data_IF_433347394721
#
_entry.id   IF_433347394721
#
_cell.length_a   1.000
_cell.length_b   1.000
_cell.length_c   1.000
_cell.angle_alpha   90.00
_cell.angle_beta   90.00
_cell.angle_gamma   90.00
#
_symmetry.space_group_name_H-M   'P 1'
#
loop_
_entity.id
_entity.type
_entity.pdbx_description
1 polymer ?
#
# COMPACT_ATOMS: atom_id res chain seq x y z
N UNK A 1 54.54 45.79 20.99
CA UNK A 1 54.10 44.96 19.37
C UNK A 1 53.50 45.50 18.74
N UNK A 2 54.82 45.84 17.56
CA UNK A 2 54.51 46.84 15.99
C UNK A 2 53.97 45.86 15.36
N UNK A 3 52.52 45.93 15.46
CA UNK A 3 51.87 45.39 13.87
C UNK A 3 52.08 45.61 12.64
N UNK A 4 53.59 44.93 11.80
CA UNK A 4 53.49 45.11 10.59
C UNK A 4 52.29 45.32 9.84
N UNK A 5 51.85 45.97 9.01
CA UNK A 5 50.75 46.63 8.34
C UNK A 5 51.29 45.76 6.76
N UNK A 6 50.58 44.70 6.72
CA UNK A 6 50.72 44.14 5.20
C UNK A 6 50.86 45.39 3.92
N UNK A 7 52.31 44.73 3.12
CA UNK A 7 52.32 45.78 2.41
C UNK A 7 51.70 45.73 1.02
N UNK A 8 51.51 47.09 0.55
CA UNK A 8 50.14 47.26 -0.45
C UNK A 8 50.14 45.65 -2.02
N UNK A 9 51.33 45.53 -1.93
CA UNK A 9 51.54 44.44 -2.72
C UNK A 9 50.28 42.20 -2.44
N UNK A 10 51.13 42.76 -0.92
CA UNK A 10 50.55 41.68 -0.45
C UNK A 10 48.79 41.69 0.12
N UNK A 11 48.49 42.73 0.14
CA UNK A 11 46.53 43.01 -0.20
C UNK A 11 46.27 42.62 -1.36
N UNK A 12 47.28 43.20 -2.34
CA UNK A 12 46.90 43.22 -3.79
C UNK A 12 46.69 41.31 -4.19
N UNK A 13 47.22 40.54 -3.64
CA UNK A 13 47.94 39.42 -4.06
C UNK A 13 46.88 38.45 -3.24
N UNK A 14 46.12 38.80 -1.82
CA UNK A 14 45.19 38.10 -1.07
C UNK A 14 43.68 38.59 -2.02
N UNK A 15 43.27 40.01 -1.72
CA UNK A 15 42.21 39.82 -2.73
C UNK A 15 41.89 39.34 -4.08
N UNK A 16 43.13 39.09 -4.95
CA UNK A 16 43.22 38.75 -6.30
C UNK A 16 43.03 37.07 -5.95
N UNK A 17 43.53 36.54 -5.03
CA UNK A 17 43.64 34.82 -4.92
C UNK A 17 42.06 34.58 -3.62
N UNK A 18 41.49 35.79 -3.36
CA UNK A 18 39.93 35.91 -2.83
C UNK A 18 39.08 35.99 -3.58
N UNK A 19 38.96 36.74 -5.34
CA UNK A 19 38.11 36.84 -6.10
C UNK A 19 38.52 35.65 -7.06
N UNK A 20 39.70 35.11 -7.12
CA UNK A 20 40.33 33.96 -8.01
C UNK A 20 39.37 32.57 -7.49
N UNK A 21 39.28 32.05 -5.84
CA UNK A 21 38.21 31.25 -5.15
C UNK A 21 37.09 31.48 -5.68
N UNK A 22 36.56 32.68 -5.40
CA UNK A 22 35.05 33.24 -5.46
C UNK A 22 34.57 32.49 -7.12
N UNK A 23 35.06 33.39 -8.22
CA UNK A 23 34.98 32.51 -9.30
C UNK A 23 35.23 31.15 -9.69
N UNK A 24 36.42 30.48 -9.02
CA UNK A 24 36.29 29.05 -9.02
C UNK A 24 34.67 28.66 -8.53
N UNK A 25 34.73 28.88 -7.36
CA UNK A 25 33.48 28.57 -6.32
C UNK A 25 32.09 28.63 -7.00
N UNK A 26 31.58 29.91 -7.70
CA UNK A 26 30.84 30.34 -8.30
C UNK A 26 30.29 29.58 -10.18
N UNK A 27 32.06 29.10 -10.66
CA UNK A 27 31.75 28.27 -12.04
C UNK A 27 31.55 26.91 -11.12
N UNK A 28 32.07 26.26 -10.47
CA UNK A 28 31.62 24.87 -9.67
C UNK A 28 30.25 24.77 -9.39
N UNK A 29 30.00 25.53 -9.05
CA UNK A 29 28.46 25.88 -8.96
C UNK A 29 27.63 25.95 -9.89
N UNK A 30 27.70 26.71 -11.20
CA UNK A 30 27.34 26.79 -12.18
C UNK A 30 27.60 25.73 -13.09
N UNK A 31 28.38 24.89 -13.11
CA UNK A 31 28.95 23.46 -14.03
C UNK A 31 28.29 22.66 -13.04
N UNK A 32 27.89 22.33 -12.29
CA UNK A 32 27.43 21.39 -11.15
C UNK A 32 25.90 21.54 -11.34
N UNK A 33 25.53 22.85 -11.34
CA UNK A 33 24.00 23.10 -11.86
C UNK A 33 23.46 23.01 -13.38
N UNK A 34 24.31 22.94 -14.08
CA UNK A 34 24.08 22.49 -16.03
C UNK A 34 24.17 20.91 -16.11
N UNK A 35 25.16 20.16 -15.32
CA UNK A 35 25.29 18.72 -15.53
C UNK A 35 23.89 18.27 -15.28
N UNK A 36 23.04 19.12 -14.07
CA UNK A 36 21.52 18.62 -13.84
C UNK A 36 20.20 18.59 -14.88
N UNK A 37 20.40 19.82 -15.81
CA UNK A 37 18.86 19.87 -16.62
C UNK A 37 19.31 19.19 -17.75
N UNK A 38 20.73 18.28 -18.14
CA UNK A 38 20.71 17.84 -19.61
C UNK A 38 20.03 16.00 -19.25
N UNK A 39 19.81 15.07 -17.81
CA UNK A 39 19.22 14.31 -17.52
C UNK A 39 17.58 14.32 -16.84
N UNK A 40 17.63 15.58 -16.39
CA UNK A 40 15.70 16.03 -16.29
C UNK A 40 14.98 15.63 -17.67
N UNK A 41 14.28 14.66 -16.89
CA UNK A 41 12.70 14.07 -17.70
C UNK A 41 11.39 14.91 -17.27
N UNK A 42 11.19 15.40 -16.24
CA UNK A 42 10.07 16.46 -15.98
C UNK A 42 10.47 16.85 -14.17
N UNK A 43 10.17 17.64 -13.61
CA UNK A 43 9.78 17.97 -12.43
C UNK A 43 8.57 18.32 -11.71
N UNK A 44 8.50 18.46 -9.97
CA UNK A 44 7.43 18.49 -9.75
C UNK A 44 7.75 19.64 -8.43
N UNK A 45 7.56 20.81 -8.66
CA UNK A 45 7.55 21.79 -7.47
C UNK A 45 9.29 22.41 -7.94
N UNK A 46 9.76 21.83 -8.61
CA UNK A 46 11.20 22.47 -9.24
C UNK A 46 12.49 21.57 -8.34
N UNK A 47 11.72 20.66 -8.32
CA UNK A 47 12.52 19.06 -7.69
C UNK A 47 12.29 18.53 -9.28
N UNK A 48 13.97 18.23 -9.15
CA UNK A 48 13.95 17.31 -11.02
C UNK A 48 13.75 15.69 -11.02
N UNK A 49 13.17 15.28 -11.95
CA UNK A 49 12.97 13.56 -12.23
C UNK A 49 14.13 13.75 -13.38
N UNK A 50 14.95 12.84 -12.65
CA UNK A 50 15.76 12.71 -13.70
C UNK A 50 15.45 10.88 -14.56
N UNK A 51 16.27 10.82 -16.01
CA UNK A 51 16.02 9.33 -16.67
C UNK A 51 16.06 8.41 -15.49
N UNK A 52 17.11 8.72 -14.54
CA UNK A 52 17.55 7.32 -14.07
C UNK A 52 16.40 7.21 -13.02
N UNK A 53 15.78 8.03 -12.38
CA UNK A 53 14.60 7.82 -11.20
C UNK A 53 13.70 7.40 -12.42
N UNK A 54 13.40 7.99 -13.53
CA UNK A 54 12.32 7.31 -14.06
C UNK A 54 12.12 5.85 -14.58
N UNK A 55 13.24 5.60 -14.82
CA UNK A 55 13.89 4.26 -15.63
C UNK A 55 13.98 3.16 -13.99
N UNK A 56 14.29 3.44 -12.72
CA UNK A 56 14.21 3.04 -11.56
C UNK A 56 12.56 2.79 -11.20
N UNK A 57 11.90 3.80 -11.47
CA UNK A 57 10.42 3.13 -11.05
C UNK A 57 9.78 2.33 -11.88
N UNK A 58 10.33 3.00 -13.73
CA UNK A 58 9.72 1.84 -14.91
C UNK A 58 9.61 0.23 -14.57
N UNK A 59 11.23 0.12 -14.00
CA UNK A 59 11.63 -1.49 -13.69
C UNK A 59 10.90 -1.73 -12.32
N UNK A 60 10.47 -1.15 -11.62
CA UNK A 60 10.41 -1.73 -10.32
C UNK A 60 8.73 -2.28 -10.64
N UNK A 61 8.08 -1.17 -11.51
CA UNK A 61 7.04 -1.58 -11.91
C UNK A 61 6.42 -2.48 -13.14
N UNK A 62 7.52 -2.83 -14.13
CA UNK A 62 7.48 -3.67 -15.38
C UNK A 62 6.77 -4.75 -14.98
N UNK A 63 7.17 -5.71 -13.87
CA UNK A 63 5.98 -6.83 -13.42
C UNK A 63 4.94 -6.66 -12.82
N UNK A 64 4.40 -5.93 -12.49
CA UNK A 64 2.69 -5.33 -12.39
C UNK A 64 2.36 -5.28 -13.49
N UNK A 65 2.75 -4.35 -14.27
CA UNK A 65 1.80 -3.94 -15.66
C UNK A 65 2.38 -4.90 -16.88
N UNK A 66 3.25 -5.69 -16.27
CA UNK A 66 3.30 -6.82 -17.39
C UNK A 66 1.92 -8.16 -17.01
N UNK A 67 1.56 -8.05 -16.17
CA UNK A 67 0.28 -8.58 -15.66
C UNK A 67 -0.75 -8.22 -15.80
N UNK A 68 -1.01 -6.60 -15.91
CA UNK A 68 -1.82 -6.16 -16.36
C UNK A 68 -1.89 -6.36 -17.81
N UNK A 69 -1.18 -6.18 -18.30
CA UNK A 69 -1.16 -6.52 -19.62
C UNK A 69 -2.00 -7.64 -20.19
N UNK A 70 -1.29 -8.98 -19.68
CA UNK A 70 -1.71 -10.24 -19.68
C UNK A 70 -3.14 -10.33 -19.33
N UNK A 71 -3.35 -9.97 -18.42
CA UNK A 71 -5.23 -9.91 -17.65
C UNK A 71 -6.31 -9.40 -18.64
N UNK A 72 -5.35 -7.84 -18.83
CA UNK A 72 -6.76 -7.13 -19.31
C UNK A 72 -6.55 -6.72 -21.03
N UNK A 73 -5.18 -7.41 -21.44
CA UNK A 73 -5.33 -6.50 -23.05
C UNK A 73 -4.85 -8.02 -23.81
N UNK A 74 -4.58 -8.77 -23.41
CA UNK A 74 -4.44 -10.59 -23.49
C UNK A 74 -3.20 -10.89 -24.40
N UNK A 75 -1.89 -9.99 -24.13
CA UNK A 75 -0.62 -9.48 -24.70
C UNK A 75 0.13 -10.94 -23.81
N UNK A 76 -0.03 -11.88 -24.47
CA UNK A 76 0.82 -13.28 -24.09
C UNK A 76 2.10 -13.30 -24.53
N UNK A 77 3.10 -14.16 -23.51
CA UNK A 77 4.27 -14.64 -23.94
C UNK A 77 5.47 -13.29 -23.65
N UNK A 78 6.43 -13.31 -24.01
CA UNK A 78 7.44 -11.93 -23.85
C UNK A 78 6.68 -11.05 -23.84
N UNK A 79 7.17 -9.24 -22.91
CA UNK A 79 6.53 -8.95 -22.92
C UNK A 79 7.09 -7.78 -24.63
N UNK A 80 6.24 -7.30 -25.17
CA UNK A 80 6.91 -6.49 -26.10
C UNK A 80 6.10 -5.48 -26.09
N UNK A 81 6.93 -4.39 -25.39
CA UNK A 81 6.65 -3.14 -24.86
C UNK A 81 6.09 -1.78 -25.89
N UNK A 82 6.37 -2.19 -27.30
CA UNK A 82 6.11 -1.40 -28.07
C UNK A 82 4.97 -2.11 -28.95
N UNK A 83 4.07 -2.88 -28.36
CA UNK A 83 2.88 -3.52 -28.42
C UNK A 83 1.75 -2.14 -28.15
N UNK A 84 0.41 -2.04 -28.93
CA UNK A 84 -0.74 -1.38 -28.27
C UNK A 84 -1.19 -2.06 -27.29
N UNK A 85 -2.05 -1.73 -26.44
CA UNK A 85 -2.40 -2.30 -25.14
C UNK A 85 -3.45 -1.04 -24.91
N UNK A 86 -4.65 -1.05 -25.95
CA UNK A 86 -5.64 -0.03 -25.93
C UNK A 86 -4.65 1.04 -26.99
N UNK A 87 -5.25 2.48 -26.69
CA UNK A 87 -4.87 3.64 -27.16
C UNK A 87 -3.01 3.68 -26.96
N UNK A 88 -2.93 3.55 -25.68
CA UNK A 88 -1.25 3.61 -25.92
C UNK A 88 -0.56 2.35 -25.93
N UNK A 89 0.97 2.64 -26.28
CA UNK A 89 1.90 1.24 -26.39
C UNK A 89 2.13 1.11 -24.86
N UNK A 90 2.21 -0.49 -24.60
CA UNK A 90 2.87 -1.15 -23.05
C UNK A 90 3.94 0.16 -22.45
N UNK A 91 4.25 0.58 -23.14
CA UNK A 91 5.75 1.04 -23.13
C UNK A 91 5.26 2.83 -22.68
N UNK A 92 4.65 3.17 -22.92
CA UNK A 92 3.76 4.58 -22.47
C UNK A 92 2.69 4.50 -20.86
N UNK A 93 2.18 3.06 -21.53
CA UNK A 93 1.71 2.72 -20.06
C UNK A 93 1.98 2.88 -18.85
N UNK A 94 3.81 2.23 -18.87
CA UNK A 94 4.77 1.68 -18.18
C UNK A 94 5.09 3.31 -17.43
N UNK A 95 5.40 3.75 -18.69
CA UNK A 95 5.96 5.26 -18.15
C UNK A 95 4.72 6.20 -17.53
N UNK A 96 3.19 6.32 -17.91
CA UNK A 96 2.61 6.58 -17.13
C UNK A 96 2.36 6.48 -15.78
N UNK A 97 2.48 5.14 -15.83
CA UNK A 97 2.34 4.44 -14.50
C UNK A 97 3.52 4.68 -13.31
N UNK A 98 4.94 5.07 -14.06
CA UNK A 98 5.81 5.43 -13.38
C UNK A 98 6.31 6.95 -12.94
N UNK A 99 5.55 7.50 -13.77
CA UNK A 99 5.14 9.15 -13.15
C UNK A 99 4.10 9.39 -12.17
N UNK A 100 2.87 8.56 -12.04
CA UNK A 100 2.36 8.60 -11.36
C UNK A 100 2.30 8.31 -10.11
N UNK A 101 3.22 7.04 -10.16
CA UNK A 101 4.09 6.69 -8.86
C UNK A 101 5.58 7.94 -8.13
N UNK A 102 6.41 8.27 -8.93
CA UNK A 102 6.80 9.40 -8.80
C UNK A 102 6.26 10.53 -8.70
N UNK A 103 5.11 10.99 -8.97
CA UNK A 103 4.30 12.03 -8.18
C UNK A 103 4.37 12.18 -6.52
N UNK A 104 3.74 10.78 -6.09
CA UNK A 104 3.09 10.22 -5.26
C UNK A 104 4.34 10.37 -4.25
N UNK A 105 5.49 9.52 -4.51
CA UNK A 105 6.77 9.43 -3.77
C UNK A 105 7.51 10.81 -3.99
N UNK A 106 7.41 11.20 -4.47
CA UNK A 106 8.64 12.63 -4.75
C UNK A 106 7.78 13.77 -3.68
N UNK A 107 6.07 13.66 -4.31
CA UNK A 107 5.45 14.71 -3.21
C UNK A 107 5.59 14.37 -1.62
N UNK A 108 5.68 12.61 -1.40
CA UNK A 108 6.41 12.41 0.29
C UNK A 108 7.32 12.78 0.40
N UNK A 109 8.33 12.75 -0.11
CA UNK A 109 9.76 12.88 0.02
C UNK A 109 10.23 14.40 0.44
N UNK A 110 9.42 14.99 -0.38
CA UNK A 110 9.71 17.35 -0.11
C UNK A 110 8.81 17.57 1.14
N UNK A 111 7.49 16.07 1.09
CA UNK A 111 6.73 16.89 2.63
C UNK A 111 7.68 15.76 3.59
N UNK A 112 8.69 15.24 3.58
CA UNK A 112 9.41 14.46 4.78
C UNK A 112 10.53 15.37 5.05
N UNK A 113 11.60 15.70 3.69
CA UNK A 113 12.31 17.51 3.15
C UNK A 113 11.55 18.43 4.54
N UNK A 114 10.30 19.25 3.82
CA UNK A 114 9.81 20.08 4.67
C UNK A 114 9.87 19.88 6.12
N UNK A 115 9.43 18.36 6.69
CA UNK A 115 9.39 18.12 8.00
C UNK A 115 10.86 17.72 8.56
N UNK A 116 11.78 17.91 8.32
CA UNK A 116 13.39 17.77 8.33
C UNK A 116 13.41 16.50 8.91
N UNK A 117 12.68 15.38 8.15
CA UNK A 117 12.86 14.07 8.36
C UNK A 117 14.40 13.70 7.46
N UNK A 118 14.32 14.20 6.13
CA UNK A 118 15.28 13.72 4.99
C UNK A 118 16.33 15.21 4.57
N UNK A 119 17.23 14.75 3.99
CA UNK A 119 18.10 16.46 3.56
C UNK A 119 17.69 16.91 1.70
N UNK A 120 17.42 15.66 1.32
CA UNK A 120 17.75 15.63 -0.18
C UNK A 120 16.52 14.91 -0.38
N UNK A 121 15.94 15.13 -1.68
CA UNK A 121 15.10 14.45 -2.31
C UNK A 121 15.30 13.84 -3.65
N UNK A 122 16.58 13.78 -4.22
CA UNK A 122 17.28 13.91 -5.09
C UNK A 122 17.35 11.95 -5.30
N UNK A 123 17.38 11.53 -6.54
CA UNK A 123 18.38 10.33 -6.91
C UNK A 123 19.00 9.56 -6.49
N UNK A 124 20.25 10.82 -7.18
CA UNK A 124 21.41 10.16 -6.85
C UNK A 124 21.37 10.50 -5.20
N UNK A 125 21.49 10.99 -4.56
CA UNK A 125 21.49 11.46 -3.05
C UNK A 125 20.66 10.07 -2.17
N UNK A 126 20.00 9.74 -3.02
CA UNK A 126 19.13 8.05 -2.61
C UNK A 126 19.74 6.93 -2.65
N UNK A 127 20.60 6.82 -3.60
CA UNK A 127 22.00 5.87 -4.12
C UNK A 127 23.10 6.11 -3.46
N UNK A 128 23.26 7.48 -2.82
CA UNK A 128 24.44 7.05 -1.88
C UNK A 128 24.16 6.73 -1.15
N UNK A 129 23.14 7.28 -0.48
CA UNK A 129 22.40 6.89 0.88
C UNK A 129 22.42 5.18 1.02
N UNK A 130 21.85 4.62 0.08
CA UNK A 130 21.67 2.92 -0.46
C UNK A 130 23.33 2.50 -0.03
N UNK A 131 23.96 2.43 -0.64
CA UNK A 131 25.75 2.53 -0.55
C UNK A 131 26.30 2.51 0.76
N UNK A 132 25.98 4.06 1.33
CA UNK A 132 26.19 4.06 2.55
C UNK A 132 26.02 2.94 3.83
N UNK A 133 24.72 2.67 3.65
CA UNK A 133 24.07 1.85 4.24
C UNK A 133 24.29 0.31 4.56
N UNK A 134 24.31 -0.06 3.37
CA UNK A 134 24.95 -1.78 2.64
C UNK A 134 26.39 -1.54 3.18
N UNK A 135 27.34 -0.48 3.23
CA UNK A 135 28.84 -0.21 3.85
C UNK A 135 28.62 -0.51 5.54
N UNK A 136 27.76 0.01 6.01
CA UNK A 136 27.30 0.06 7.58
C UNK A 136 26.92 -1.10 7.86
N UNK A 137 25.88 -1.81 7.18
CA UNK A 137 25.96 -3.22 7.52
C UNK A 137 27.09 -4.48 7.18
N UNK A 138 27.28 -3.90 6.22
CA UNK A 138 28.49 -5.30 5.72
C UNK A 138 29.83 -4.91 6.70
N UNK A 139 30.01 -3.47 7.82
CA UNK A 139 30.98 -3.44 8.54
C UNK A 139 30.31 -4.08 9.76
N UNK A 140 28.84 -3.62 10.31
CA UNK A 140 28.67 -4.38 11.25
C UNK A 140 28.63 -6.22 11.49
N UNK A 141 28.57 -6.64 10.32
CA UNK A 141 28.63 -8.03 10.33
C UNK A 141 29.83 -8.77 10.13
N UNK A 142 30.69 -7.91 9.65
CA UNK A 142 32.33 -8.19 9.78
C UNK A 142 32.72 -8.21 11.13
N UNK A 143 32.23 -7.28 12.04
CA UNK A 143 32.39 -6.81 13.36
C UNK A 143 31.70 -8.01 14.60
N UNK A 144 30.81 -8.63 13.88
CA UNK A 144 29.77 -9.94 14.35
C UNK A 144 29.24 -8.98 15.28
N UNK A 145 28.72 -8.14 14.98
CA UNK A 145 27.56 -7.27 15.43
C UNK A 145 26.44 -7.78 15.00
N UNK A 146 24.94 -7.55 15.69
CA UNK A 146 23.63 -8.06 15.01
C UNK A 146 23.03 -7.25 14.23
N UNK A 147 22.99 -7.78 12.65
CA UNK A 147 21.95 -6.71 11.78
C UNK A 147 20.75 -7.71 11.90
N UNK A 148 19.82 -6.41 11.81
CA UNK A 148 18.19 -6.72 11.55
C UNK A 148 17.98 -6.85 10.50
N UNK A 149 16.64 -7.31 9.77
CA UNK A 149 16.87 -7.86 7.96
C UNK A 149 18.26 -8.51 6.93
N UNK A 150 18.16 -7.74 6.10
CA UNK A 150 19.04 -8.47 5.29
C UNK A 150 20.12 -7.77 5.47
N UNK A 151 21.26 -8.57 4.78
CA UNK A 151 22.67 -8.34 5.00
C UNK A 151 23.28 -6.86 3.96
N UNK A 152 22.32 -6.51 2.55
CA UNK A 152 22.64 -5.60 2.13
C UNK A 152 21.03 -5.80 1.27
N UNK A 153 20.67 -4.28 1.19
CA UNK A 153 19.70 -4.12 0.50
C UNK A 153 19.83 -4.01 -0.80
N UNK A 154 19.10 -4.69 -1.82
CA UNK A 154 18.92 -4.10 -3.16
C UNK A 154 18.53 -2.49 -3.38
N UNK A 155 18.49 -1.83 -4.10
CA UNK A 155 17.65 -0.29 -4.28
C UNK A 155 16.24 -0.75 -4.38
N UNK A 156 15.67 -1.28 -4.71
CA UNK A 156 13.95 -1.52 -4.44
C UNK A 156 13.58 -1.58 -3.42
N UNK A 157 14.37 -2.75 -2.59
CA UNK A 157 14.20 -2.91 -1.27
C UNK A 157 14.35 -2.33 -0.19
N UNK A 158 15.07 -1.04 -0.24
CA UNK A 158 15.81 -0.01 0.30
C UNK A 158 14.96 1.52 0.08
N UNK A 159 14.49 1.26 -1.49
CA UNK A 159 13.42 2.49 -1.74
C UNK A 159 12.03 2.36 -0.89
N UNK A 160 11.79 1.46 -0.69
CA UNK A 160 10.52 1.09 -0.01
C UNK A 160 10.71 1.08 1.28
N UNK A 161 11.77 0.66 1.92
CA UNK A 161 11.72 0.80 3.34
C UNK A 161 11.67 1.53 3.87
N UNK A 162 12.52 2.93 2.78
CA UNK A 162 12.74 4.30 3.52
C UNK A 162 11.33 4.72 3.35
N UNK A 163 10.45 4.81 2.12
CA UNK A 163 9.45 5.25 1.80
C UNK A 163 8.11 4.93 2.95
N UNK A 164 8.58 3.51 3.84
CA UNK A 164 7.44 3.23 4.59
C UNK A 164 7.78 3.91 5.61
N UNK A 165 9.21 4.05 6.06
CA UNK A 165 9.60 4.82 7.40
C UNK A 165 9.41 6.05 7.41
N UNK A 166 9.23 6.49 6.27
CA UNK A 166 9.16 8.45 6.54
C UNK A 166 7.68 8.68 6.69
N UNK A 167 6.41 7.56 5.86
CA UNK A 167 5.69 7.80 5.38
C UNK A 167 4.66 7.62 7.09
N UNK A 168 5.21 6.85 7.89
CA UNK A 168 4.77 6.18 9.32
C UNK A 168 5.22 7.00 9.88
N UNK A 169 6.28 7.82 10.12
CA UNK A 169 6.76 9.00 10.81
C UNK A 169 5.67 10.12 10.18
N UNK A 170 6.10 10.28 9.00
CA UNK A 170 5.04 11.71 8.56
C UNK A 170 3.39 11.29 9.13
N UNK A 171 2.96 10.44 9.29
CA UNK A 171 1.56 10.14 9.36
C UNK A 171 1.53 10.71 11.14
N UNK A 172 2.43 9.88 11.73
CA UNK A 172 2.61 10.13 13.08
C UNK A 172 2.73 11.63 13.55
N UNK A 173 3.62 12.54 12.91
CA UNK A 173 3.94 13.72 13.18
C UNK A 173 2.40 14.41 12.87
N UNK A 174 2.05 14.47 11.79
CA UNK A 174 0.75 15.24 11.02
C UNK A 174 -0.48 14.64 11.89
N UNK A 175 -0.81 13.72 12.65
CA UNK A 175 -1.68 13.34 13.29
C UNK A 175 -2.10 14.05 14.65
N UNK A 176 -0.30 14.14 15.20
CA UNK A 176 -0.15 14.16 16.74
C UNK A 176 -0.57 16.04 17.13
N UNK A 177 -0.10 17.22 16.34
CA UNK A 177 -0.21 18.10 16.34
C UNK A 177 -1.72 18.14 16.72
N UNK A 178 -2.39 19.48 17.31
CA UNK A 178 -3.58 20.20 17.35
C UNK A 178 -3.74 21.00 16.06
N UNK A 179 -5.10 20.74 15.82
CA UNK A 179 -4.94 21.23 14.41
C UNK A 179 -4.50 20.68 12.99
N UNK A 180 -3.45 19.54 13.39
CA UNK A 180 -2.48 19.19 12.22
C UNK A 180 -3.82 18.14 10.96
N UNK A 181 -2.88 18.35 9.75
CA UNK A 181 -3.83 17.96 8.61
C UNK A 181 -4.44 16.60 8.58
N UNK A 182 -3.96 15.52 9.35
CA UNK A 182 -4.09 14.30 9.53
C UNK A 182 -4.83 14.14 11.04
N UNK A 183 -4.96 14.82 11.82
CA UNK A 183 -5.52 14.77 12.97
C UNK A 183 -6.88 14.20 13.07
N UNK A 184 -7.61 13.53 13.63
CA UNK A 184 -8.43 12.52 13.78
C UNK A 184 -9.28 12.61 14.96
N UNK A 185 -10.35 12.95 15.15
CA UNK A 185 -11.08 12.99 16.38
C UNK A 185 -11.77 12.10 16.91
N UNK A 186 -12.16 12.04 18.00
CA UNK A 186 -13.14 10.53 18.44
C UNK A 186 -14.63 11.08 17.63
N UNK A 187 -15.07 12.13 17.20
CA UNK A 187 -16.54 12.20 16.89
C UNK A 187 -16.14 11.45 15.23
N UNK A 188 -14.93 11.91 14.41
CA UNK A 188 -14.78 11.25 13.53
C UNK A 188 -14.87 9.57 13.79
N UNK A 189 -14.06 9.44 14.45
CA UNK A 189 -13.83 7.89 14.95
C UNK A 189 -15.59 7.07 14.89
N UNK A 190 -16.17 8.06 15.64
CA UNK A 190 -17.59 7.59 16.12
C UNK A 190 -18.32 7.42 14.66
N UNK A 191 -18.52 8.80 13.49
CA UNK A 191 -18.85 8.56 12.75
C UNK A 191 -18.51 7.68 11.48
N UNK A 192 -17.25 7.44 11.48
CA UNK A 192 -16.88 6.19 10.84
C UNK A 192 -17.76 4.75 11.25
N UNK A 193 -17.20 4.73 12.47
CA UNK A 193 -18.05 3.66 13.33
C UNK A 193 -19.81 3.67 12.62
N UNK A 194 -20.41 4.35 12.71
CA UNK A 194 -21.83 4.56 12.42
C UNK A 194 -22.02 4.76 11.42
N UNK A 195 -21.34 4.89 9.89
CA UNK A 195 -21.36 4.78 8.71
C UNK A 195 -21.54 3.10 8.17
N UNK A 196 -20.64 2.43 8.54
CA UNK A 196 -20.73 1.47 8.49
C UNK A 196 -20.11 0.19 9.77
N UNK A 197 -21.15 0.08 10.32
CA UNK A 197 -21.47 -0.74 11.63
C UNK A 197 -21.16 -2.10 11.50
N UNK A 198 -21.35 -3.00 10.24
CA UNK A 198 -21.03 -3.78 10.22
C UNK A 198 -19.62 -4.36 10.04
N UNK A 199 -18.80 -3.76 9.08
CA UNK A 199 -17.58 -3.51 8.95
C UNK A 199 -16.77 -3.47 10.81
N UNK A 200 -17.35 -2.92 11.29
CA UNK A 200 -16.01 -2.11 12.43
C UNK A 200 -17.11 -3.16 14.09
N UNK A 201 -18.02 -4.53 13.71
CA UNK A 201 -18.88 -4.78 14.65
C UNK A 201 -18.47 -6.42 14.94
N UNK A 202 -17.39 -7.20 13.76
CA UNK A 202 -17.25 -8.82 13.63
C UNK A 202 -17.32 -9.08 15.13
N UNK A 203 -16.09 -8.76 15.88
CA UNK A 203 -15.63 -9.54 16.48
C UNK A 203 -16.23 -8.68 18.19
N UNK A 204 -17.18 -8.38 18.02
CA UNK A 204 -18.64 -7.89 19.51
C UNK A 204 -19.51 -8.52 18.92
N UNK A 205 -19.69 -9.14 17.40
CA UNK A 205 -21.05 -9.77 17.26
C UNK A 205 -21.73 -10.91 17.54
N UNK A 206 -22.61 -11.33 18.20
CA UNK A 206 -23.06 -12.52 18.39
C UNK A 206 -24.29 -13.57 17.47
N UNK A 207 -23.85 -14.10 16.90
CA UNK A 207 -24.80 -14.86 15.79
C UNK A 207 -25.37 -15.95 16.43
N UNK A 208 -26.88 -16.23 16.72
CA UNK A 208 -27.51 -17.28 16.96
C UNK A 208 -27.82 -17.73 15.45
N UNK A 209 -27.79 -19.22 15.07
CA UNK A 209 -27.90 -19.88 14.08
C UNK A 209 -28.61 -21.61 14.27
N UNK A 210 -29.30 -21.77 13.08
CA UNK A 210 -29.68 -23.25 13.38
C UNK A 210 -28.65 -24.07 12.22
N UNK A 211 -28.47 -25.10 12.40
CA UNK A 211 -27.33 -26.04 11.56
C UNK A 211 -28.14 -27.33 10.78
N UNK A 212 -28.38 -27.68 9.76
CA UNK A 212 -29.23 -28.70 9.61
C UNK A 212 -27.43 -29.45 8.78
N UNK A 213 -27.62 -30.56 9.22
CA UNK A 213 -26.49 -31.46 8.46
C UNK A 213 -27.09 -32.66 8.00
N UNK A 214 -26.86 -33.10 6.94
CA UNK A 214 -27.99 -33.93 5.90
C UNK A 214 -26.14 -35.06 5.37
N UNK A 215 -26.26 -36.33 5.69
CA UNK A 215 -25.75 -37.16 5.35
C UNK A 215 -25.79 -37.83 4.16
N UNK A 216 -25.06 -37.78 3.46
CA UNK A 216 -24.88 -37.87 1.64
C UNK A 216 -24.91 -39.54 1.75
N UNK A 217 -25.99 -40.53 1.86
CA UNK A 217 -26.14 -41.41 1.62
C UNK A 217 -24.86 -42.01 0.86
N UNK A 218 -24.39 -43.36 1.06
CA UNK A 218 -23.33 -44.34 0.06
C UNK A 218 -24.45 -44.86 -1.34
N UNK A 219 -23.73 -44.38 -2.61
CA UNK A 219 -24.32 -44.59 -3.56
C UNK A 219 -25.20 -43.29 -4.12
N UNK A 220 -25.60 -42.48 -3.63
CA UNK A 220 -26.41 -41.28 -3.68
C UNK A 220 -26.30 -41.00 -5.16
N UNK A 221 -27.33 -40.72 -5.54
CA UNK A 221 -27.24 -40.39 -7.06
C UNK A 221 -27.07 -38.89 -7.11
N UNK A 222 -26.11 -38.42 -8.37
CA UNK A 222 -25.69 -37.05 -8.32
C UNK A 222 -26.63 -36.07 -8.41
N UNK A 223 -27.39 -36.25 -8.52
CA UNK A 223 -28.61 -34.91 -8.20
C UNK A 223 -29.11 -34.68 -7.13
N UNK A 224 -28.87 -35.53 -5.85
CA UNK A 224 -28.96 -35.39 -3.95
C UNK A 224 -28.81 -34.19 -3.86
N UNK A 225 -27.66 -33.48 -4.34
CA UNK A 225 -27.40 -32.36 -3.43
C UNK A 225 -28.00 -31.26 -4.23
N UNK A 226 -28.81 -31.08 -5.34
CA UNK A 226 -29.15 -30.06 -6.04
C UNK A 226 -31.10 -30.24 -5.55
N UNK A 227 -31.61 -31.97 -5.41
CA UNK A 227 -32.98 -31.62 -4.86
C UNK A 227 -32.74 -31.54 -3.34
N UNK A 228 -31.76 -31.27 -2.88
CA UNK A 228 -31.89 -31.01 -1.17
C UNK A 228 -31.56 -29.85 -1.13
N UNK A 229 -31.23 -28.60 -1.89
CA UNK A 229 -31.08 -27.32 -2.31
C UNK A 229 -32.54 -26.91 -2.63
N UNK A 230 -32.69 -27.18 -3.12
CA UNK A 230 -34.28 -27.18 -3.91
C UNK A 230 -35.32 -27.08 -2.91
N UNK A 231 -35.22 -28.51 -1.91
CA UNK A 231 -36.07 -28.57 -1.14
C UNK A 231 -35.84 -27.71 0.20
N UNK A 232 -34.54 -27.14 0.59
CA UNK A 232 -34.20 -25.99 1.66
C UNK A 232 -35.05 -24.40 0.62
N UNK A 233 -34.46 -24.32 -0.44
CA UNK A 233 -35.19 -23.24 -0.75
C UNK A 233 -36.67 -23.37 -0.56
N UNK A 234 -37.69 -24.31 -0.56
CA UNK A 234 -38.73 -24.36 -1.04
C UNK A 234 -39.49 -24.40 0.49
N UNK A 235 -38.54 -24.54 1.26
CA UNK A 235 -39.28 -24.47 2.55
C UNK A 235 -39.42 -23.55 3.08
N UNK A 236 -37.98 -22.46 3.26
CA UNK A 236 -38.09 -21.43 3.61
C UNK A 236 -37.31 -20.92 5.65
N UNK A 237 -37.53 -22.20 6.26
CA UNK A 237 -36.89 -22.38 7.17
C UNK A 237 -36.17 -23.52 7.33
N UNK A 238 -34.88 -24.12 7.70
CA UNK A 238 -34.58 -25.35 8.13
C UNK A 238 -35.38 -26.80 8.92
N UNK A 239 -35.71 -25.83 9.60
CA UNK A 239 -37.11 -26.80 10.31
C UNK A 239 -38.23 -26.96 9.68
N UNK A 240 -38.77 -26.93 8.78
CA UNK A 240 -39.47 -27.38 7.85
C UNK A 240 -38.38 -28.19 6.87
N UNK A 241 -37.63 -27.99 6.55
CA UNK A 241 -36.96 -28.68 5.53
C UNK A 241 -36.53 -29.88 5.97
N UNK A 242 -36.37 -30.43 7.57
CA UNK A 242 -35.55 -31.81 7.62
C UNK A 242 -37.22 -32.57 7.87
N UNK A 243 -38.32 -32.18 7.68
CA UNK A 243 -39.06 -33.11 7.29
C UNK A 243 -39.20 -33.96 6.09
N UNK A 244 -38.79 -35.86 6.27
CA UNK A 244 -38.75 -36.30 5.38
C UNK A 244 -37.03 -36.22 4.87
N UNK A 245 -35.84 -36.21 5.28
CA UNK A 245 -34.51 -36.18 5.21
C UNK A 245 -33.98 -37.78 6.45
N UNK A 246 -33.70 -38.76 5.87
CA UNK A 246 -32.89 -39.65 6.85
C UNK A 246 -31.53 -39.25 7.22
N UNK A 247 -31.66 -39.41 8.69
CA UNK A 247 -30.79 -39.09 9.36
C UNK A 247 -30.17 -37.37 9.43
N UNK A 248 -31.16 -36.95 8.90
CA UNK A 248 -30.73 -34.95 9.26
C UNK A 248 -30.85 -34.93 10.44
N UNK A 249 -29.75 -33.69 10.84
CA UNK A 249 -29.45 -33.20 12.47
C UNK A 249 -29.86 -31.98 12.41
N UNK A 250 -30.58 -31.31 12.66
CA UNK A 250 -30.79 -29.82 13.13
C UNK A 250 -30.60 -29.44 14.82
N UNK A 251 -29.35 -29.21 14.75
CA UNK A 251 -28.96 -28.34 16.11
C UNK A 251 -29.04 -26.85 16.25
N UNK A 252 -29.24 -25.98 17.24
CA UNK A 252 -28.92 -24.57 17.16
C UNK A 252 -27.94 -24.19 18.38
N UNK A 253 -26.93 -23.23 17.76
CA UNK A 253 -25.98 -23.01 17.72
C UNK A 253 -25.54 -20.71 18.32
N UNK A 254 -24.30 -20.90 19.17
CA UNK A 254 -24.39 -19.85 19.28
C UNK A 254 -22.69 -19.53 18.73
N UNK A 255 -22.16 -18.17 18.14
CA UNK A 255 -20.67 -18.09 17.69
C UNK A 255 -20.92 -16.25 18.56
N UNK A 256 -20.09 -16.44 19.02
CA UNK A 256 -19.44 -14.98 19.72
C UNK A 256 -18.17 -14.97 18.83
N UNK A 257 -18.10 -13.84 17.95
CA UNK A 257 -17.36 -13.18 17.58
C UNK A 257 -16.01 -12.75 18.06
N UNK A 258 -15.92 -12.68 19.47
CA UNK A 258 -14.71 -12.08 20.04
C UNK A 258 -13.70 -12.91 20.45
N UNK A 259 -14.65 -14.31 21.00
CA UNK A 259 -14.17 -15.51 21.97
C UNK A 259 -12.67 -16.33 21.41
N UNK A 260 -12.26 -15.86 19.98
CA UNK A 260 -11.14 -16.61 19.38
C UNK A 260 -9.53 -15.82 19.12
N UNK A 261 -8.62 -15.68 20.17
CA UNK A 261 -7.40 -15.46 19.55
C UNK A 261 -6.70 -16.28 18.94
N UNK A 262 -7.37 -17.33 18.43
CA UNK A 262 -6.69 -17.70 16.77
C UNK A 262 -8.24 -18.60 16.41
N UNK A 263 -8.75 -18.15 15.72
CA UNK A 263 -9.88 -19.11 14.87
C UNK A 263 -9.41 -20.17 14.15
N UNK A 264 -9.64 -20.93 14.27
CA UNK A 264 -9.31 -22.70 13.50
C UNK A 264 -9.97 -21.91 12.22
N UNK A 265 -9.87 -22.77 11.05
CA UNK A 265 -10.14 -22.49 9.97
C UNK A 265 -11.90 -22.99 9.61
N UNK A 266 -12.45 -23.88 10.31
CA UNK A 266 -13.65 -24.32 10.80
C UNK A 266 -14.31 -23.10 11.38
N UNK A 267 -13.72 -22.32 12.18
CA UNK A 267 -14.78 -21.35 12.60
C UNK A 267 -14.30 -19.87 11.71
N UNK A 268 -13.48 -19.56 11.25
CA UNK A 268 -13.48 -18.62 9.95
C UNK A 268 -14.02 -19.35 9.25
N UNK A 269 -14.57 -20.07 8.17
CA UNK A 269 -15.61 -20.47 7.57
C UNK A 269 -17.19 -20.54 7.82
N UNK A 270 -17.10 -20.66 9.32
CA UNK A 270 -18.40 -19.92 9.65
C UNK A 270 -18.74 -18.83 9.86
N UNK A 271 -17.70 -18.08 10.03
CA UNK A 271 -18.04 -16.52 10.82
C UNK A 271 -18.24 -15.92 9.39
N UNK A 272 -17.35 -16.57 7.88
CA UNK A 272 -17.51 -15.48 6.61
C UNK A 272 -19.24 -16.48 6.26
N UNK A 273 -19.73 -17.33 6.26
CA UNK A 273 -21.13 -17.85 6.43
C UNK A 273 -22.20 -16.70 7.08
N UNK A 274 -21.85 -17.18 8.21
CA UNK A 274 -22.93 -16.11 9.12
C UNK A 274 -22.98 -15.20 8.79
N UNK A 275 -21.58 -13.99 8.92
CA UNK A 275 -21.67 -12.83 8.53
C UNK A 275 -21.83 -12.28 7.42
N UNK A 276 -22.36 -13.06 6.48
CA UNK A 276 -22.93 -12.86 4.91
C UNK A 276 -24.26 -13.41 4.81
N UNK A 277 -24.63 -13.93 6.18
CA UNK A 277 -26.91 -13.81 5.86
C UNK A 277 -27.08 -12.90 6.77
N UNK A 278 -28.62 -12.88 6.37
CA UNK A 278 -29.57 -11.46 7.36
C UNK A 278 -29.92 -12.61 7.68
N UNK A 279 -30.71 -11.95 8.84
CA UNK A 279 -31.17 -12.79 9.70
C UNK A 279 -32.61 -13.35 9.23
N UNK A 280 -32.57 -14.81 9.47
CA UNK A 280 -34.14 -15.24 8.62
C UNK A 280 -33.85 -16.15 7.54
N UNK A 281 -32.33 -15.82 7.00
CA UNK A 281 -31.77 -16.50 5.45
C UNK A 281 -31.03 -17.33 5.84
N UNK A 282 -31.49 -18.42 5.01
CA UNK A 282 -30.32 -19.60 5.06
C UNK A 282 -29.44 -19.59 3.88
N UNK A 283 -28.10 -20.40 4.31
CA UNK A 283 -26.38 -20.01 3.48
C UNK A 283 -27.00 -21.07 2.26
N UNK A 284 -25.63 -21.02 1.36
CA UNK A 284 -25.79 -21.90 0.42
C UNK A 284 -24.82 -23.47 0.89
N UNK A 285 -25.62 -24.40 0.43
CA UNK A 285 -24.90 -25.45 0.62
C UNK A 285 -23.52 -25.69 0.85
N UNK A 286 -23.08 -25.98 2.18
CA UNK A 286 -21.90 -25.92 2.57
C UNK A 286 -21.27 -27.93 2.31
N UNK A 287 -20.30 -28.37 1.58
CA UNK A 287 -20.08 -29.52 1.06
C UNK A 287 -18.98 -30.25 2.44
N UNK A 288 -19.15 -31.00 2.74
CA UNK A 288 -18.57 -31.86 3.65
C UNK A 288 -17.91 -33.61 3.00
N UNK A 289 -17.38 -33.90 3.98
CA UNK A 289 -17.27 -35.48 3.21
C UNK A 289 -18.60 -36.26 4.05
N UNK A 290 -19.22 -36.85 3.00
CA UNK A 290 -20.11 -37.82 3.16
C UNK A 290 -22.15 -36.99 4.15
N UNK A 291 -21.20 -35.65 4.08
CA UNK A 291 -22.61 -34.99 4.26
C UNK A 291 -22.47 -33.63 3.78
N UNK A 292 -24.00 -32.77 3.49
CA UNK A 292 -23.95 -31.50 3.03
C UNK A 292 -24.59 -30.26 4.63
N UNK A 293 -24.26 -29.82 4.96
CA UNK A 293 -24.67 -28.50 6.02
C UNK A 293 -25.35 -27.45 5.40
N UNK A 294 -26.20 -26.79 6.12
CA UNK A 294 -27.03 -25.49 5.72
C UNK A 294 -26.96 -24.61 6.99
N UNK A 295 -27.36 -23.72 6.89
CA UNK A 295 -26.94 -22.58 8.50
C UNK A 295 -27.91 -21.58 8.14
N UNK A 296 -29.02 -21.36 9.14
CA UNK A 296 -30.11 -20.43 8.82
C UNK A 296 -29.35 -19.37 9.84
N UNK A 297 -29.59 -18.40 10.40
CA UNK A 297 -28.94 -17.29 10.70
C UNK A 297 -30.42 -16.93 11.74
N UNK A 298 -30.48 -17.40 12.88
CA UNK A 298 -31.81 -16.63 13.58
C UNK A 298 -31.55 -15.23 14.43
N UNK A 299 -30.49 -14.99 14.67
CA UNK A 299 -30.32 -13.47 14.71
C UNK A 299 -28.55 -12.94 14.82
N UNK A 300 -28.80 -11.99 14.62
CA UNK A 300 -27.43 -11.02 14.92
C UNK A 300 -27.49 -10.25 15.84
N UNK A 301 -27.10 -9.97 17.08
CA UNK A 301 -26.52 -9.04 17.92
C UNK A 301 -25.24 -8.34 18.17
N UNK A 302 -25.37 -7.32 17.86
CA UNK A 302 -24.04 -6.12 18.02
C UNK A 302 -23.80 -5.41 19.76
N UNK A 303 -23.40 -6.28 20.46
CA UNK A 303 -22.26 -5.10 21.29
C UNK A 303 -21.80 -3.60 20.85
N UNK A 304 -22.42 -2.57 20.63
CA UNK A 304 -21.86 -1.39 19.79
C UNK A 304 -20.74 -0.84 20.72
N UNK A 305 -21.28 -0.88 21.87
CA UNK A 305 -20.40 -0.12 22.74
C UNK A 305 -18.91 -0.70 22.93
N UNK A 306 -18.85 -2.62 23.05
CA UNK A 306 -17.61 -3.06 22.91
C UNK A 306 -17.02 -3.00 21.55
N UNK A 307 -18.24 -2.88 20.42
CA UNK A 307 -17.21 -2.95 19.06
C UNK A 307 -16.67 -1.88 19.13
N UNK A 308 -17.39 -0.69 19.09
CA UNK A 308 -16.82 0.72 19.29
C UNK A 308 -15.50 0.85 19.81
N UNK A 309 -14.81 0.15 21.43
CA UNK A 309 -13.97 0.03 21.70
C UNK A 309 -12.77 -0.28 21.50
N UNK A 310 -13.37 -2.04 21.02
CA UNK A 310 -12.61 -2.86 20.06
C UNK A 310 -11.62 -2.03 18.78
N UNK A 311 -12.49 -1.31 18.31
CA UNK A 311 -12.47 -1.32 16.97
C UNK A 311 -11.69 0.31 17.06
N UNK A 312 -12.33 1.40 17.90
CA UNK A 312 -11.59 2.67 17.67
C UNK A 312 -10.22 3.49 17.15
N UNK A 313 -9.20 2.25 17.52
CA UNK A 313 -7.64 2.77 17.14
C UNK A 313 -7.62 2.45 15.71
N UNK A 314 -8.53 1.15 15.72
CA UNK A 314 -8.15 0.89 13.70
C UNK A 314 -8.74 1.86 12.95
N UNK A 315 -9.78 1.97 13.52
CA UNK A 315 -11.17 3.16 12.67
C UNK A 315 -9.99 4.41 12.57
N UNK A 316 -9.17 5.06 13.64
CA UNK A 316 -8.56 5.91 13.51
C UNK A 316 -7.23 5.65 12.63
N UNK A 317 -6.38 4.82 12.48
CA UNK A 317 -5.81 4.34 11.77
C UNK A 317 -6.23 4.61 10.54
N UNK A 318 -7.56 4.04 10.25
CA UNK A 318 -7.69 3.81 8.76
C UNK A 318 -8.24 5.46 8.38
N UNK A 319 -8.77 5.88 9.01
CA UNK A 319 -9.00 7.70 8.86
C UNK A 319 -7.26 8.57 8.46
N UNK A 320 -6.98 8.18 9.63
CA UNK A 320 -5.09 8.57 9.27
C UNK A 320 -4.79 7.84 7.99
N UNK A 321 -4.85 6.97 7.67
CA UNK A 321 -4.45 6.65 6.26
C UNK A 321 -5.23 7.51 5.20
N UNK A 322 -6.30 7.58 5.44
CA UNK A 322 -7.27 8.09 4.18
C UNK A 322 -6.69 9.29 4.15
N UNK A 323 -6.83 10.38 5.16
CA UNK A 323 -6.48 11.84 5.08
C UNK A 323 -5.31 11.91 4.47
N UNK A 324 -4.17 11.09 5.16
CA UNK A 324 -2.90 10.74 3.84
C UNK A 324 -3.02 11.30 2.91
N UNK A 325 -3.19 10.26 2.19
CA UNK A 325 -3.83 9.96 0.90
C UNK A 325 -4.23 11.24 0.14
N UNK A 326 -4.96 11.22 1.16
CA UNK A 326 -5.95 12.79 0.52
C UNK A 326 -5.10 13.89 0.32
N UNK A 327 -4.70 14.19 1.40
CA UNK A 327 -3.26 15.26 1.50
C UNK A 327 -2.27 15.22 0.61
N UNK A 328 -1.75 14.65 0.32
CA UNK A 328 -1.07 13.78 -0.94
C UNK A 328 -1.32 14.22 -2.35
N UNK A 329 -2.41 14.01 -2.38
CA UNK A 329 -3.44 13.87 -3.49
C UNK A 329 -3.75 15.34 -3.95
N UNK A 330 -4.03 16.31 -3.01
CA UNK A 330 -4.22 17.17 -3.07
C UNK A 330 -3.24 18.08 -3.24
N UNK A 331 -1.90 17.75 -2.71
CA UNK A 331 0.02 18.32 -2.71
C UNK A 331 0.25 18.33 -4.73
N UNK A 332 0.42 16.94 -4.85
CA UNK A 332 -0.01 16.61 -6.76
C UNK A 332 -1.04 17.48 -7.53
N UNK A 333 -2.03 17.61 -7.10
CA UNK A 333 -3.00 18.39 -7.50
C UNK A 333 -2.57 19.61 -7.71
N UNK A 334 -1.83 20.43 -6.73
CA UNK A 334 -1.60 21.95 -6.58
C UNK A 334 -0.18 22.07 -7.25
N UNK A 335 0.68 20.68 -6.92
CA UNK A 335 1.89 21.02 -7.64
C UNK A 335 2.17 21.53 -9.44
N UNK A 336 3.56 22.23 -9.09
CA UNK A 336 4.03 22.31 -10.79
C UNK A 336 4.47 21.77 -11.30
N UNK A 337 3.85 20.65 -12.18
CA UNK A 337 4.62 19.73 -13.26
C UNK A 337 4.91 19.97 -14.59
N UNK A 338 6.36 20.04 -14.43
CA UNK A 338 7.25 20.22 -16.07
C UNK A 338 7.24 18.65 -16.36
N UNK A 339 7.35 18.93 -17.97
CA UNK A 339 7.18 17.01 -18.34
C UNK A 339 7.91 17.70 -19.64
N UNK A 340 9.58 17.34 -20.36
CA UNK A 340 9.78 17.14 -20.77
C UNK A 340 9.44 15.86 -21.63
N UNK A 341 8.49 16.36 -22.55
CA UNK A 341 8.03 15.25 -23.69
C UNK A 341 9.20 14.84 -24.93
N UNK A 342 10.49 15.40 -25.07
CA UNK A 342 11.07 15.30 -26.11
C UNK A 342 12.25 14.11 -25.19
N UNK A 343 12.80 14.59 -23.82
CA UNK A 343 13.29 13.47 -23.03
C UNK A 343 12.58 12.18 -22.92
N UNK A 344 11.13 12.45 -22.30
CA UNK A 344 10.32 11.22 -22.08
C UNK A 344 10.26 10.13 -23.03
N UNK A 345 9.75 11.00 -24.08
CA UNK A 345 10.08 9.87 -25.84
C UNK A 345 10.86 9.66 -25.97
N UNK A 346 12.41 9.80 -25.92
CA UNK A 346 13.85 9.31 -25.73
C UNK A 346 13.88 8.02 -25.17
N UNK A 347 12.69 7.64 -24.29
CA UNK A 347 13.08 6.42 -23.38
C UNK A 347 12.43 5.20 -24.63
N UNK A 348 13.37 4.52 -24.48
CA UNK A 348 12.42 2.73 -25.42
C UNK A 348 12.62 1.72 -23.99
N UNK A 349 12.29 0.75 -25.12
CA UNK A 349 11.99 -0.34 -24.93
C UNK A 349 13.34 -1.63 -24.41
N UNK A 350 14.56 -0.94 -24.48
CA UNK A 350 15.58 -1.39 -24.19
C UNK A 350 16.37 -1.31 -22.94
N UNK A 351 15.90 0.04 -22.64
CA UNK A 351 16.08 0.93 -21.24
C UNK A 351 15.12 -0.24 -20.19
N UNK A 352 14.24 -0.82 -20.30
CA UNK A 352 13.45 -0.77 -19.71
C UNK A 352 13.27 -2.81 -19.37
N UNK A 353 14.69 -3.03 -19.73
CA UNK A 353 14.70 -4.92 -20.11
C UNK A 353 15.96 -5.38 -19.49
N UNK A 354 16.82 -4.00 -18.92
CA UNK A 354 17.75 -4.44 -18.25
C UNK A 354 18.09 -4.92 -17.07
#
# INVERSE_FOLDING_TARGET
MKGTLPSRRAVLILTGLCLALTALVITAVTLLRDHHTEDEVASLDGHPVTRDELLFHMRRLAPTVQNELRNKYRLQGTTNWNAKAGDKTALQRLETRALDEIWRDKSTLVLAKEQGLVDSVDYADFLADLAKENESRAQAIAAGETVYGVASFSPGEYYTHRLTDLTTTLKKRLSAAPGGPLRVTDAEVRRAFDADRDAWSANATTYTYTRLVVPVPEGAAAEYAERLQQRVTSAGRLADAVAGEPGAKLTTGTYDGGGSTSLNAHAQDLLSILGGLQPGRISAPVRGTGQITYYELDSKDIDEDKAFTDYAQRIRQSLVEEKFDQYLQRRVDKSDIDIDIAALDAITAEDVQQ
#
